data_IF_843032793658
#
_entry.id   IF_843032793658
#
_cell.length_a   1.000
_cell.length_b   1.000
_cell.length_c   1.000
_cell.angle_alpha   90.00
_cell.angle_beta   90.00
_cell.angle_gamma   90.00
#
_symmetry.space_group_name_H-M   'P 1'
#
loop_
_entity.id
_entity.type
_entity.pdbx_description
1 polymer ?
#
# COMPACT_ATOMS: atom_id res chain seq x y z
N UNK A 1 -7.64 -16.19 6.31
CA UNK A 1 -7.42 -15.33 6.85
C UNK A 1 -7.53 -13.55 7.12
N UNK A 2 -7.42 -13.30 5.71
CA UNK A 2 -7.80 -11.75 5.34
C UNK A 2 -9.45 -11.60 4.99
N UNK A 3 -9.48 -10.40 4.78
CA UNK A 3 -10.57 -10.02 4.92
C UNK A 3 -11.68 -10.01 5.93
N UNK A 4 -11.05 -9.75 7.31
CA UNK A 4 -11.70 -9.87 8.12
C UNK A 4 -11.97 -11.29 8.80
N UNK A 5 -11.54 -12.04 8.54
CA UNK A 5 -11.69 -13.58 8.89
C UNK A 5 -10.15 -13.58 9.94
N UNK A 6 -9.32 -12.92 10.27
CA UNK A 6 -8.74 -13.48 11.11
C UNK A 6 -9.26 -13.03 12.26
N UNK A 7 -10.31 -11.79 12.79
CA UNK A 7 -11.32 -11.38 14.17
C UNK A 7 -12.26 -12.58 14.01
N UNK A 8 -12.82 -12.96 12.40
CA UNK A 8 -14.02 -13.95 13.46
C UNK A 8 -13.40 -14.91 13.98
N UNK A 9 -11.64 -15.72 13.55
CA UNK A 9 -11.32 -17.00 14.03
C UNK A 9 -10.69 -16.06 15.69
N UNK A 10 -10.93 -15.24 15.99
CA UNK A 10 -9.98 -15.01 16.81
C UNK A 10 -11.16 -14.50 18.12
N UNK A 11 -12.46 -15.02 17.77
CA UNK A 11 -13.89 -15.20 18.29
C UNK A 11 -14.10 -16.15 19.45
N UNK A 12 -14.50 -15.58 20.70
CA UNK A 12 -14.53 -14.33 21.70
C UNK A 12 -14.14 -13.23 22.07
N UNK A 13 -12.26 -13.45 21.69
CA UNK A 13 -11.38 -12.78 22.51
C UNK A 13 -11.57 -11.13 21.50
N UNK A 14 -10.65 -10.02 22.15
CA UNK A 14 -10.73 -8.80 21.66
C UNK A 14 -9.62 -9.21 21.04
N UNK A 15 -10.28 -8.19 19.54
CA UNK A 15 -8.88 -8.26 18.61
C UNK A 15 -8.37 -6.44 18.76
N UNK A 16 -6.86 -6.16 18.93
CA UNK A 16 -6.61 -4.80 18.52
C UNK A 16 -5.11 -5.07 17.38
N UNK A 17 -5.54 -4.15 16.54
CA UNK A 17 -4.45 -4.15 15.05
C UNK A 17 -4.11 -2.79 15.55
N UNK A 18 -2.27 -3.29 15.41
CA UNK A 18 -1.64 -1.69 15.20
C UNK A 18 -1.20 -2.26 13.94
N UNK A 19 -1.24 -1.23 12.67
CA UNK A 19 -1.14 -1.10 11.65
C UNK A 19 -0.20 -0.07 11.04
N UNK A 20 0.97 -0.36 10.15
CA UNK A 20 1.66 0.68 9.54
C UNK A 20 1.22 0.43 7.90
N UNK A 21 0.70 1.63 7.26
CA UNK A 21 0.80 1.17 6.27
C UNK A 21 1.71 1.79 5.10
N UNK A 22 1.53 1.00 3.84
CA UNK A 22 2.56 1.30 3.00
C UNK A 22 1.53 1.23 1.48
N UNK A 23 0.46 1.46 2.09
CA UNK A 23 -0.30 1.74 1.07
C UNK A 23 -0.87 3.40 0.77
N UNK A 24 -0.91 3.29 -0.58
CA UNK A 24 -1.59 5.20 -1.09
C UNK A 24 -2.95 4.80 -0.71
N UNK A 25 -3.45 6.41 0.00
CA UNK A 25 -4.66 6.26 0.60
C UNK A 25 -4.52 5.78 1.71
N UNK A 26 -3.90 5.05 2.57
CA UNK A 26 -4.33 4.37 4.00
C UNK A 26 -5.34 3.51 4.34
N UNK A 27 -6.32 2.67 3.13
CA UNK A 27 -7.25 2.18 3.39
C UNK A 27 -6.24 0.75 3.94
N UNK A 28 -7.22 0.60 4.91
CA UNK A 28 -7.20 -0.45 6.08
C UNK A 28 -7.69 -2.03 5.42
N UNK A 29 -8.07 -1.78 5.17
CA UNK A 29 -8.93 -2.92 4.00
C UNK A 29 -8.01 -3.48 3.02
N UNK A 30 -7.00 -2.99 2.18
CA UNK A 30 -6.32 -2.92 1.28
C UNK A 30 -4.29 -3.64 1.87
N UNK A 31 -4.10 -3.25 3.06
CA UNK A 31 -3.49 -2.78 3.80
C UNK A 31 -3.40 -4.50 4.58
N UNK A 32 -2.25 -4.91 4.49
CA UNK A 32 -1.69 -6.88 4.38
C UNK A 32 -3.42 -7.60 4.21
N UNK A 33 -4.19 -6.91 2.84
CA UNK A 33 -5.41 -7.56 2.23
C UNK A 33 -6.38 -7.61 3.61
N UNK A 34 -6.33 -6.63 4.59
CA UNK A 34 -7.53 -6.33 5.65
C UNK A 34 -7.80 -7.57 6.86
N UNK A 35 -6.79 -7.62 7.08
CA UNK A 35 -7.39 -9.63 8.39
C UNK A 35 -8.35 -8.99 9.11
N UNK A 36 -8.50 -7.88 9.50
CA UNK A 36 -9.60 -7.45 10.58
C UNK A 36 -10.11 -6.75 10.62
N UNK A 37 -10.40 -6.74 9.01
CA UNK A 37 -11.97 -5.35 8.80
C UNK A 37 -12.90 -5.85 7.90
N UNK A 38 -14.17 -5.28 7.77
CA UNK A 38 -14.95 -6.48 7.03
C UNK A 38 -14.36 -5.96 5.25
N UNK A 39 -14.61 -6.96 4.28
CA UNK A 39 -14.45 -7.08 2.96
C UNK A 39 -15.66 -6.56 2.13
N UNK A 40 -15.31 -4.92 1.47
CA UNK A 40 -16.52 -4.83 0.78
C UNK A 40 -16.71 -5.80 -0.50
N UNK A 41 -15.80 -5.87 -1.20
CA UNK A 41 -15.92 -7.04 -2.40
C UNK A 41 -16.81 -8.41 -2.38
N UNK A 42 -17.06 -8.51 -3.20
CA UNK A 42 -17.37 -10.27 -3.52
C UNK A 42 -16.96 -11.32 -4.21
N UNK A 43 -17.33 -12.77 -3.70
CA UNK A 43 -16.28 -13.68 -4.31
C UNK A 43 -16.75 -13.88 -5.74
N UNK A 44 -18.00 -13.26 -6.39
CA UNK A 44 -18.45 -13.01 -7.55
C UNK A 44 -17.64 -11.86 -8.34
N UNK A 45 -17.13 -10.61 -7.60
CA UNK A 45 -16.29 -9.72 -8.22
C UNK A 45 -15.12 -10.61 -8.61
N UNK A 46 -14.54 -11.43 -7.36
CA UNK A 46 -13.16 -12.26 -7.28
C UNK A 46 -13.25 -12.47 -8.78
N UNK A 47 -14.20 -13.39 -8.87
CA UNK A 47 -14.46 -14.87 -10.16
C UNK A 47 -14.67 -13.75 -11.51
N UNK A 48 -15.26 -12.53 -11.42
CA UNK A 48 -15.22 -11.74 -12.46
C UNK A 48 -13.58 -11.88 -12.67
N UNK A 49 -13.12 -10.99 -12.13
CA UNK A 49 -11.54 -10.36 -11.99
C UNK A 49 -10.78 -11.38 -12.99
N UNK A 50 -10.71 -12.68 -12.55
CA UNK A 50 -10.19 -14.04 -12.76
C UNK A 50 -10.71 -14.08 -14.70
N UNK A 51 -11.78 -14.38 -14.70
CA UNK A 51 -12.43 -14.25 -16.14
C UNK A 51 -11.88 -12.91 -17.32
N UNK A 52 -12.05 -12.02 -16.62
CA UNK A 52 -11.43 -10.78 -17.50
C UNK A 52 -9.99 -10.51 -18.02
N UNK A 53 -9.46 -11.46 -16.98
CA UNK A 53 -7.54 -11.56 -16.98
C UNK A 53 -7.46 -13.11 -17.78
N UNK A 54 -8.43 -13.61 -17.90
CA UNK A 54 -8.59 -14.87 -18.45
C UNK A 54 -7.46 -15.46 -18.28
N UNK A 55 -7.30 -15.94 -16.29
CA UNK A 55 -6.58 -16.42 -15.41
C UNK A 55 -6.82 -18.12 -14.94
N UNK A 56 -5.77 -19.05 -15.43
CA UNK A 56 -6.28 -20.20 -15.56
C UNK A 56 -6.20 -20.49 -13.62
N UNK A 57 -7.31 -20.86 -13.52
CA UNK A 57 -7.75 -21.12 -11.76
C UNK A 57 -7.11 -22.79 -11.31
N UNK A 58 -5.87 -23.15 -10.59
CA UNK A 58 -5.89 -24.06 -10.12
C UNK A 58 -7.37 -24.73 -9.52
N UNK A 59 -7.83 -26.20 -9.15
CA UNK A 59 -8.99 -26.92 -9.01
C UNK A 59 -8.94 -26.43 -7.72
N UNK A 60 -7.87 -26.12 -6.67
CA UNK A 60 -8.37 -25.77 -5.40
C UNK A 60 -8.82 -24.80 -5.17
N UNK A 61 -8.53 -23.74 -5.97
CA UNK A 61 -8.79 -22.28 -6.05
C UNK A 61 -10.05 -22.31 -6.53
N UNK A 62 -10.52 -23.11 -7.34
CA UNK A 62 -11.68 -22.53 -8.32
C UNK A 62 -12.99 -23.46 -7.27
N UNK A 63 -12.40 -24.76 -6.60
CA UNK A 63 -13.82 -25.11 -5.67
C UNK A 63 -13.97 -24.30 -4.56
N UNK A 64 -12.66 -23.56 -3.83
CA UNK A 64 -12.79 -22.49 -3.12
C UNK A 64 -13.75 -21.43 -3.06
N UNK A 65 -13.23 -20.47 -4.04
CA UNK A 65 -14.26 -19.35 -4.82
C UNK A 65 -15.53 -19.87 -5.34
N UNK A 66 -15.83 -20.97 -5.82
CA UNK A 66 -17.27 -21.70 -5.97
C UNK A 66 -18.00 -21.87 -4.41
N UNK A 67 -17.31 -22.16 -3.62
CA UNK A 67 -18.44 -22.60 -1.90
C UNK A 67 -18.44 -21.03 -1.68
N UNK A 68 -19.84 -20.77 -1.30
CA UNK A 68 -20.76 -19.86 -0.66
C UNK A 68 -19.79 -19.57 1.51
N UNK A 69 -19.27 -20.75 1.62
CA UNK A 69 -18.15 -20.19 3.01
C UNK A 69 -16.95 -19.70 2.51
N UNK A 70 -16.75 -19.39 1.24
CA UNK A 70 -15.44 -18.74 1.28
C UNK A 70 -15.73 -16.99 0.90
N UNK A 71 -16.90 -16.75 0.97
CA UNK A 71 -17.34 -15.25 0.99
C UNK A 71 -16.88 -14.57 2.76
N UNK A 72 -16.34 -13.44 2.33
CA UNK A 72 -15.63 -12.62 3.46
C UNK A 72 -16.47 -12.11 4.64
N UNK A 73 -16.57 -11.64 5.56
CA UNK A 73 -17.62 -10.79 6.60
C UNK A 73 -17.55 -9.54 5.66
N UNK A 74 -18.80 -9.15 5.85
CA UNK A 74 -18.81 -7.82 4.89
C UNK A 74 -19.48 -6.95 6.12
N UNK A 75 -19.36 -5.41 5.55
CA UNK A 75 -19.47 -4.44 6.33
C UNK A 75 -21.21 -4.63 7.19
N UNK A 76 -20.86 -4.30 8.59
CA UNK A 76 -21.90 -4.45 9.25
C UNK A 76 -21.93 -5.68 10.09
N UNK A 77 -20.86 -6.60 9.57
CA UNK A 77 -20.92 -7.82 10.58
C UNK A 77 -21.00 -8.28 11.91
N UNK A 78 -21.61 -8.57 12.43
CA UNK A 78 -21.61 -8.41 14.29
C UNK A 78 -20.23 -9.22 14.46
N UNK A 79 -19.86 -10.63 13.70
CA UNK A 79 -18.43 -10.81 14.32
C UNK A 79 -17.71 -9.91 13.75
N UNK A 80 -17.38 -9.20 13.79
CA UNK A 80 -16.49 -8.17 13.86
C UNK A 80 -16.72 -6.98 14.71
N UNK A 81 -17.70 -7.08 15.65
CA UNK A 81 -18.42 -5.78 16.46
C UNK A 81 -16.56 -5.96 17.40
N UNK A 82 -16.11 -6.38 18.11
CA UNK A 82 -15.28 -6.88 18.83
C UNK A 82 -13.60 -6.36 18.59
N UNK A 83 -13.43 -5.65 17.55
CA UNK A 83 -12.07 -5.39 17.08
C UNK A 83 -11.89 -3.60 16.85
N UNK A 84 -10.44 -3.50 17.21
CA UNK A 84 -9.77 -2.02 17.32
C UNK A 84 -9.05 -1.68 16.26
N UNK A 85 -8.93 -1.16 15.31
CA UNK A 85 -7.71 -0.90 14.12
C UNK A 85 -7.33 0.36 14.69
N UNK A 86 -5.77 0.44 14.45
CA UNK A 86 -5.10 1.55 14.58
C UNK A 86 -4.10 1.50 13.65
N UNK A 87 -3.99 2.75 13.02
CA UNK A 87 -2.97 3.59 12.04
C UNK A 87 -1.74 3.95 12.87
N UNK A 88 -0.46 3.51 13.19
CA UNK A 88 0.06 3.67 14.07
C UNK A 88 1.38 4.27 13.33
N UNK A 89 1.30 4.17 11.71
CA UNK A 89 2.53 5.13 11.10
C UNK A 89 1.97 5.11 9.40
N UNK A 90 2.09 6.18 8.54
CA UNK A 90 1.68 6.32 7.63
C UNK A 90 2.88 7.03 6.61
N UNK A 91 2.73 6.93 5.20
CA UNK A 91 3.80 7.34 4.66
C UNK A 91 3.93 8.83 4.80
N UNK A 92 2.97 9.28 4.63
CA UNK A 92 2.80 10.95 4.92
C UNK A 92 3.34 11.06 6.52
N UNK A 93 3.23 10.36 7.62
CA UNK A 93 4.30 10.59 8.92
C UNK A 93 5.21 9.91 8.34
N UNK A 94 6.06 9.35 8.07
CA UNK A 94 7.33 9.13 7.87
C UNK A 94 7.72 10.17 7.07
N UNK A 95 7.22 10.95 5.82
CA UNK A 95 8.11 11.24 5.04
C UNK A 95 8.28 13.22 6.28
N UNK A 96 7.24 13.47 6.78
CA UNK A 96 7.47 14.46 7.63
C UNK A 96 8.26 14.47 8.97
N UNK A 97 8.28 12.92 9.01
CA UNK A 97 10.16 12.98 10.25
C UNK A 97 11.19 12.78 9.34
N UNK A 98 11.22 12.40 8.44
CA UNK A 98 12.31 12.81 7.19
C UNK A 98 12.35 13.86 6.96
N UNK A 99 11.43 14.89 6.48
CA UNK A 99 11.98 15.98 6.25
C UNK A 99 12.20 17.06 8.08
N UNK A 100 11.96 16.45 8.83
CA UNK A 100 12.33 17.01 10.18
C UNK A 100 13.79 17.14 10.35
N UNK A 101 14.16 15.49 9.90
CA UNK A 101 15.48 15.13 10.26
C UNK A 101 16.55 16.21 9.04
N UNK A 102 15.99 16.34 8.14
CA UNK A 102 16.87 17.39 6.85
C UNK A 102 16.54 18.89 7.44
N UNK A 103 15.51 19.41 7.99
CA UNK A 103 15.80 20.49 8.64
C UNK A 103 16.18 20.74 9.82
N UNK A 104 16.81 19.97 10.29
CA UNK A 104 17.41 20.04 11.62
C UNK A 104 19.04 19.95 11.09
N UNK A 105 18.91 19.76 9.84
CA UNK A 105 20.21 19.11 9.13
C UNK A 105 20.49 20.74 8.92
N UNK A 106 19.61 21.46 8.80
CA UNK A 106 20.24 22.63 7.78
C UNK A 106 19.50 22.53 6.32
N UNK A 107 18.96 21.44 6.03
CA UNK A 107 18.80 21.45 4.56
C UNK A 107 17.11 22.09 4.14
N UNK A 108 16.67 22.38 3.18
CA UNK A 108 15.39 23.10 3.03
C UNK A 108 14.80 21.81 2.40
N UNK A 109 13.54 20.80 2.79
CA UNK A 109 13.13 20.02 3.02
C UNK A 109 11.65 20.18 2.56
N UNK A 110 11.52 19.79 0.85
CA UNK A 110 10.45 19.65 0.12
C UNK A 110 9.96 18.01 0.62
N UNK A 111 8.37 17.88 0.30
CA UNK A 111 7.90 16.65 0.06
C UNK A 111 7.32 16.89 -0.85
N UNK A 112 7.35 15.70 -1.97
CA UNK A 112 7.00 15.79 -3.47
C UNK A 112 5.56 15.11 -3.52
N UNK A 113 5.30 14.14 -2.55
CA UNK A 113 4.19 13.45 -2.55
C UNK A 113 4.02 12.10 -1.29
N UNK A 114 3.04 11.64 -0.99
CA UNK A 114 3.48 10.23 -0.53
C UNK A 114 2.45 9.01 -1.25
N UNK A 115 2.09 9.23 -2.46
CA UNK A 115 1.55 8.13 -3.51
C UNK A 115 2.18 8.48 -4.73
N UNK A 116 3.33 8.12 -4.98
CA UNK A 116 3.52 8.18 -6.43
C UNK A 116 4.09 6.91 -6.79
N UNK A 117 3.47 6.52 -7.87
CA UNK A 117 3.38 5.27 -8.49
C UNK A 117 3.68 5.46 -10.19
N UNK A 118 4.20 4.45 -10.55
CA UNK A 118 4.29 4.02 -12.08
C UNK A 118 5.52 3.51 -12.02
N UNK A 119 6.14 3.43 -13.57
CA UNK A 119 7.71 2.92 -13.55
C UNK A 119 8.60 3.26 -13.08
N UNK A 120 8.91 2.49 -11.98
CA UNK A 120 10.57 3.11 -11.57
C UNK A 120 11.86 3.66 -12.39
N UNK A 121 11.93 3.75 -13.40
CA UNK A 121 12.84 4.30 -14.44
C UNK A 121 12.11 5.75 -14.41
N UNK A 122 11.00 6.13 -14.98
CA UNK A 122 10.45 7.16 -15.23
C UNK A 122 10.04 8.04 -14.29
N UNK A 123 9.87 7.16 -12.96
CA UNK A 123 9.54 8.53 -11.91
C UNK A 123 10.84 8.55 -11.41
N UNK A 124 11.94 8.11 -11.63
CA UNK A 124 13.77 8.24 -11.28
C UNK A 124 14.09 9.36 -12.04
N UNK A 125 13.90 9.37 -13.88
CA UNK A 125 14.35 10.56 -14.79
C UNK A 125 13.56 11.79 -13.92
N UNK A 126 12.32 11.86 -14.03
CA UNK A 126 11.64 12.93 -13.10
C UNK A 126 11.77 13.59 -12.03
N UNK A 127 12.52 12.79 -11.05
CA UNK A 127 12.83 12.91 -9.67
C UNK A 127 14.56 14.05 -10.07
N UNK A 128 15.21 13.51 -11.05
CA UNK A 128 16.35 13.75 -11.53
C UNK A 128 16.60 14.49 -12.06
N UNK A 129 15.48 15.35 -12.86
CA UNK A 129 15.08 16.74 -13.82
C UNK A 129 14.55 17.53 -12.63
N UNK A 130 13.94 16.93 -11.37
CA UNK A 130 13.78 18.22 -10.27
C UNK A 130 15.00 18.62 -9.50
N UNK A 131 15.88 17.40 -9.12
CA UNK A 131 16.98 17.38 -8.48
C UNK A 131 17.99 19.05 -9.73
N UNK A 132 17.86 18.56 -10.49
CA UNK A 132 18.86 19.60 -11.80
C UNK A 132 18.17 21.15 -11.63
N UNK A 133 16.82 20.98 -11.46
CA UNK A 133 16.10 22.12 -11.36
C UNK A 133 16.62 22.91 -10.04
N UNK A 134 16.22 22.86 -8.78
CA UNK A 134 17.48 22.82 -7.80
C UNK A 134 18.84 23.42 -7.73
N UNK A 135 19.23 22.57 -8.34
CA UNK A 135 20.77 23.35 -8.17
C UNK A 135 21.35 23.94 -9.20
N UNK A 136 20.24 24.24 -10.36
CA UNK A 136 20.55 25.31 -11.66
C UNK A 136 20.05 26.81 -11.21
N UNK A 137 18.44 26.61 -10.39
CA UNK A 137 18.06 27.90 -10.67
C UNK A 137 17.52 27.60 -9.09
N UNK A 138 17.86 27.55 -8.10
CA UNK A 138 17.03 26.92 -7.03
C UNK A 138 15.56 26.94 -6.40
N UNK A 139 15.25 26.23 -7.16
CA UNK A 139 13.45 25.95 -7.61
C UNK A 139 13.59 24.35 -7.77
N UNK A 140 12.70 23.92 -6.81
CA UNK A 140 11.42 24.44 -5.64
C UNK A 140 12.07 24.70 -4.74
N UNK A 141 13.54 24.34 -4.16
CA UNK A 141 14.14 24.55 -3.29
C UNK A 141 15.40 25.03 -3.41
N UNK A 142 16.21 25.90 -2.61
CA UNK A 142 17.70 26.70 -2.82
C UNK A 142 18.45 25.13 -2.03
N UNK A 143 19.50 25.15 -2.59
CA UNK A 143 20.55 24.28 -2.49
C UNK A 143 21.27 25.25 -0.97
N UNK A 144 21.69 23.70 0.07
CA UNK A 144 21.36 22.40 0.00
C UNK A 144 20.23 22.23 0.51
N UNK A 145 19.67 20.56 -0.51
CA UNK A 145 17.48 20.65 0.11
C UNK A 145 18.16 19.41 -0.34
N UNK A 146 17.08 18.38 0.34
CA UNK A 146 16.52 17.68 0.46
C UNK A 146 14.72 17.27 -0.24
N UNK A 147 14.93 16.74 -1.37
CA UNK A 147 13.24 16.21 -2.22
C UNK A 147 13.55 14.85 -1.57
N UNK A 148 12.38 14.62 -1.18
CA UNK A 148 11.34 13.49 -0.59
C UNK A 148 9.95 13.09 -1.11
N UNK A 149 10.48 11.54 -1.45
CA UNK A 149 9.39 10.97 -1.76
C UNK A 149 8.87 9.78 -0.95
N UNK A 150 7.29 10.06 -0.79
CA UNK A 150 6.73 8.12 -0.95
C UNK A 150 5.81 7.50 -1.76
N UNK A 151 5.25 6.17 -2.05
CA UNK A 151 5.17 6.05 -3.16
C UNK A 151 5.26 4.19 -2.75
N UNK A 152 4.38 3.90 -4.10
CA UNK A 152 4.75 2.51 -4.24
C UNK A 152 5.34 2.63 -6.30
N UNK A 153 6.60 2.19 -6.30
CA UNK A 153 6.78 2.15 -7.58
C UNK A 153 6.93 0.72 -8.46
N UNK A 154 6.42 0.46 -9.60
CA UNK A 154 6.68 -0.85 -10.26
C UNK A 154 7.49 -1.09 -11.49
N UNK A 155 7.67 -2.10 -11.83
CA UNK A 155 9.04 -2.21 -12.71
C UNK A 155 8.23 -3.27 -13.80
N UNK A 156 8.62 -3.13 -15.08
CA UNK A 156 8.28 -4.29 -16.11
C UNK A 156 9.41 -5.25 -16.30
N UNK A 157 9.27 -6.01 -15.75
CA UNK A 157 9.88 -7.48 -15.38
C UNK A 157 10.69 -7.82 -17.65
N UNK A 158 11.67 -7.75 -17.94
CA UNK A 158 12.24 -8.25 -19.49
C UNK A 158 13.41 -8.89 -18.71
N UNK A 159 13.87 -9.21 -18.18
CA UNK A 159 14.86 -10.24 -18.03
C UNK A 159 14.89 -11.42 -16.93
N UNK A 160 15.89 -12.14 -16.66
CA UNK A 160 16.07 -13.51 -15.62
C UNK A 160 16.74 -13.26 -14.88
N UNK A 161 17.11 -12.10 -14.38
CA UNK A 161 17.47 -11.92 -12.99
C UNK A 161 17.31 -12.31 -12.07
N UNK A 162 17.53 -12.22 -10.53
CA UNK A 162 16.85 -12.87 -9.14
C UNK A 162 16.33 -11.41 -8.94
N UNK A 163 16.16 -10.20 -9.17
CA UNK A 163 15.41 -9.24 -9.32
C UNK A 163 15.43 -8.69 -7.67
N UNK A 164 14.13 -7.72 -7.19
CA UNK A 164 14.63 -6.73 -6.12
C UNK A 164 13.54 -5.80 -6.36
N UNK A 165 13.38 -5.40 -5.53
CA UNK A 165 12.58 -3.87 -5.32
C UNK A 165 12.76 -3.22 -6.59
N UNK A 166 12.47 -2.98 -7.12
CA UNK A 166 12.57 -1.58 -8.59
C UNK A 166 14.05 -2.18 -8.99
N UNK A 167 14.20 -3.56 -9.13
CA UNK A 167 15.76 -3.53 -9.49
C UNK A 167 15.54 -4.78 -10.82
#
# INVERSE_FOLDING_TARGET
>A
VKGGRLTVAAAPARVVTLAISDVPGDDISVIASGPTVPDASTREEALAVLTKYNIAMPPAVSAHLNDPIAETPKPGDARLSNVTNRLVATPQSSLEAAARVARNAGLAAVILGNAIEGEARDVGIVHAGMARQCGEWGQPAEIPCALISGGETTVTVRGKGRGGRNA
#
